data_IF_968921781493
#
_entry.id   IF_968921781493
#
_cell.length_a   1.000
_cell.length_b   1.000
_cell.length_c   1.000
_cell.angle_alpha   90.00
_cell.angle_beta   90.00
_cell.angle_gamma   90.00
#
_symmetry.space_group_name_H-M   'P 1'
#
loop_
_entity.id
_entity.type
_entity.pdbx_description
1 polymer ?
#
# COMPACT_ATOMS: atom_id res chain seq x y z
N UNK A 1 -3.16 1.83 14.14
CA UNK A 1 -3.48 1.28 12.90
C UNK A 1 -3.34 0.09 12.51
N UNK A 2 -4.52 -0.77 12.14
CA UNK A 2 -4.27 -1.82 11.85
C UNK A 2 -4.65 -1.76 10.00
N UNK A 3 -3.46 -2.10 9.34
CA UNK A 3 -3.52 -1.66 7.62
C UNK A 3 -3.42 -2.96 7.36
N UNK A 4 -4.24 -3.44 6.47
CA UNK A 4 -3.97 -4.55 5.48
C UNK A 4 -3.94 -4.33 3.98
N UNK A 5 -3.50 -4.93 3.37
CA UNK A 5 -3.91 -4.43 1.66
C UNK A 5 -4.48 -5.92 1.40
N UNK A 6 -5.37 -6.29 0.53
CA UNK A 6 -6.46 -6.86 -0.51
C UNK A 6 -5.47 -6.95 -1.71
N UNK A 7 -4.91 -7.84 -2.68
CA UNK A 7 -4.62 -8.19 -3.63
C UNK A 7 -4.83 -9.65 -4.39
N UNK A 8 -4.65 -9.57 -5.53
CA UNK A 8 -4.92 -10.88 -6.45
C UNK A 8 -3.96 -11.26 -6.87
N UNK A 9 -3.41 -12.56 -6.46
CA UNK A 9 -1.99 -12.99 -6.89
C UNK A 9 -2.95 -15.15 -7.64
N UNK A 10 -2.14 -15.05 -8.80
CA UNK A 10 -2.36 -16.59 -9.06
C UNK A 10 -3.64 -17.00 -8.72
N UNK A 11 -4.59 -16.47 -8.71
CA UNK A 11 -5.99 -17.18 -9.42
C UNK A 11 -6.59 -16.78 -7.75
N UNK A 12 -6.31 -16.37 -6.80
CA UNK A 12 -6.07 -16.33 -5.19
C UNK A 12 -6.37 -14.64 -4.74
N UNK A 13 -7.76 -14.31 -3.85
CA UNK A 13 -6.96 -13.08 -2.86
C UNK A 13 -6.70 -13.49 -1.95
N UNK A 14 -5.92 -12.32 -1.71
CA UNK A 14 -4.73 -12.75 -0.49
C UNK A 14 -4.76 -11.68 0.16
N UNK A 15 -5.13 -11.50 1.21
CA UNK A 15 -4.39 -10.00 2.79
C UNK A 15 -3.73 -10.35 3.62
N UNK A 16 -2.70 -9.13 3.23
CA UNK A 16 -1.76 -9.02 4.20
C UNK A 16 -2.11 -8.02 5.07
N UNK A 17 -1.06 -8.13 6.45
CA UNK A 17 -1.30 -7.10 7.39
C UNK A 17 0.43 -6.22 7.14
N UNK A 18 0.16 -4.87 6.65
CA UNK A 18 1.01 -3.95 6.58
C UNK A 18 1.58 -3.60 7.74
N UNK A 19 2.19 -4.41 8.51
CA UNK A 19 3.17 -3.86 9.71
C UNK A 19 3.97 -3.04 9.22
N UNK A 20 4.96 -2.42 8.20
CA UNK A 20 5.84 -1.53 7.98
C UNK A 20 4.79 -0.17 7.28
N UNK A 21 3.75 -0.17 7.69
CA UNK A 21 3.14 1.00 6.94
C UNK A 21 3.43 2.70 7.49
N UNK A 22 3.57 3.18 7.11
CA UNK A 22 3.99 5.09 7.84
C UNK A 22 3.00 6.21 6.88
N UNK A 23 2.86 7.45 7.56
CA UNK A 23 2.76 8.61 7.03
C UNK A 23 3.73 9.35 6.37
N UNK A 24 4.18 9.30 5.11
CA UNK A 24 4.82 10.07 4.75
C UNK A 24 4.61 11.42 4.17
N UNK A 25 3.31 12.15 4.07
CA UNK A 25 3.33 13.32 3.69
C UNK A 25 1.38 13.08 4.31
N UNK A 26 0.76 14.52 4.91
CA UNK A 26 -0.79 15.17 5.30
C UNK A 26 -0.86 15.62 3.94
N UNK A 27 0.01 16.60 3.43
CA UNK A 27 -0.66 17.40 2.57
C UNK A 27 0.18 17.84 1.37
N UNK A 28 0.39 16.84 0.12
CA UNK A 28 -0.81 15.63 -0.20
C UNK A 28 -0.77 14.35 0.69
N UNK A 29 -1.61 13.51 0.78
CA UNK A 29 -1.64 12.85 1.62
C UNK A 29 -1.05 11.86 0.66
N UNK A 30 0.11 10.87 1.50
CA UNK A 30 0.66 9.99 1.16
C UNK A 30 0.96 9.02 2.47
N UNK A 31 0.73 7.76 2.27
CA UNK A 31 1.21 6.70 2.89
C UNK A 31 2.45 5.70 2.48
N UNK A 32 3.86 5.64 3.09
CA UNK A 32 4.80 5.09 2.75
C UNK A 32 4.71 3.38 3.24
N UNK A 33 5.09 2.96 2.19
CA UNK A 33 4.95 1.16 2.78
C UNK A 33 6.10 0.63 2.05
N UNK A 34 7.20 -0.36 3.23
CA UNK A 34 8.17 -0.70 3.13
C UNK A 34 8.26 -2.15 3.15
N UNK A 35 8.09 -2.63 1.80
CA UNK A 35 8.76 -4.28 1.61
C UNK A 35 9.57 -5.12 1.03
N UNK A 36 10.22 -5.85 1.14
CA UNK A 36 11.26 -6.63 1.30
C UNK A 36 10.83 -7.13 -0.19
N UNK A 37 11.87 -7.01 -1.17
CA UNK A 37 11.40 -7.89 -2.38
C UNK A 37 11.18 -9.04 -2.69
N UNK A 38 10.10 -9.90 -3.15
CA UNK A 38 9.67 -11.14 -2.81
C UNK A 38 8.71 -11.15 -3.70
N UNK A 39 8.04 -12.77 -3.93
CA UNK A 39 6.64 -13.21 -4.38
C UNK A 39 5.89 -12.47 -3.03
N UNK A 40 4.60 -11.91 -3.55
CA UNK A 40 3.64 -11.67 -2.63
C UNK A 40 3.30 -10.20 -3.06
N UNK A 41 3.03 -9.63 -1.89
CA UNK A 41 2.54 -7.92 -2.11
C UNK A 41 3.14 -7.06 -3.14
N UNK A 42 4.85 -7.38 -2.61
CA UNK A 42 5.55 -7.25 -3.56
C UNK A 42 5.83 -6.60 -4.99
N UNK A 43 5.67 -7.84 -5.74
CA UNK A 43 5.28 -8.41 -6.62
C UNK A 43 3.98 -8.05 -7.21
N UNK A 44 3.43 -8.24 -6.58
CA UNK A 44 1.35 -6.99 -7.45
C UNK A 44 2.03 -5.94 -7.20
N UNK A 45 2.41 -5.07 -6.46
CA UNK A 45 2.65 -3.72 -6.31
C UNK A 45 3.76 -3.35 -6.86
N UNK A 46 4.42 -4.03 -8.08
CA UNK A 46 6.06 -3.58 -8.89
C UNK A 46 5.23 -3.87 -10.26
N UNK A 47 3.98 -4.39 -10.00
CA UNK A 47 3.14 -5.34 -11.95
C UNK A 47 1.93 -4.44 -11.78
N UNK A 48 1.29 -3.42 -10.58
CA UNK A 48 0.18 -2.81 -10.49
C UNK A 48 0.16 -1.15 -9.97
N UNK A 49 -0.69 -0.21 -10.82
CA UNK A 49 -0.40 0.95 -10.45
C UNK A 49 -1.79 1.46 -9.11
N UNK A 50 -2.22 0.23 -8.83
CA UNK A 50 -3.41 0.44 -7.52
C UNK A 50 -3.59 -0.80 -7.28
N UNK A 51 -4.12 -0.48 -5.27
CA UNK A 51 -4.62 -1.85 -4.85
C UNK A 51 -5.77 -1.32 -3.65
N UNK A 52 -6.17 -2.59 -3.32
CA UNK A 52 -7.44 -2.20 -1.96
C UNK A 52 -6.56 -2.03 -0.99
N UNK A 53 -6.67 -0.88 -0.38
CA UNK A 53 -6.06 -0.92 1.11
C UNK A 53 -7.24 -0.79 2.12
N UNK A 54 -7.23 -1.81 2.97
CA UNK A 54 -8.37 -2.04 4.17
C UNK A 54 -7.53 -1.46 5.19
N UNK A 55 -8.89 -0.52 5.97
CA UNK A 55 -8.76 0.40 7.21
C UNK A 55 -9.91 0.40 8.29
N UNK A 56 -9.41 -0.33 9.48
CA UNK A 56 -10.30 -1.23 10.06
C UNK A 56 -11.35 -1.58 9.45
N UNK A 57 -12.60 -1.01 9.57
CA UNK A 57 -14.01 -1.69 8.52
C UNK A 57 -14.05 -1.18 7.18
N UNK A 58 -13.09 -0.53 6.44
CA UNK A 58 -13.30 0.30 5.13
C UNK A 58 -12.35 -0.30 4.30
N UNK A 59 -12.61 -0.20 3.40
CA UNK A 59 -11.56 0.06 2.11
C UNK A 59 -11.90 0.87 0.98
N UNK A 60 -10.31 1.00 0.63
CA UNK A 60 -10.34 2.22 -0.06
C UNK A 60 -9.26 2.05 -1.65
N UNK A 61 -9.09 2.27 -2.59
CA UNK A 61 -8.61 2.11 -3.77
C UNK A 61 -6.92 3.39 -3.58
N UNK A 62 -6.15 2.67 -3.23
CA UNK A 62 -4.80 3.27 -3.74
C UNK A 62 -4.02 3.43 -4.47
N UNK A 63 -3.39 4.58 -5.35
CA UNK A 63 -2.67 4.18 -6.27
C UNK A 63 -1.12 4.35 -5.72
N UNK A 64 -0.62 3.57 -6.46
CA UNK A 64 1.10 3.80 -6.22
C UNK A 64 1.68 4.33 -7.14
N UNK A 65 1.86 5.69 -6.77
CA UNK A 65 2.68 6.70 -7.47
C UNK A 65 4.34 6.57 -7.28
N UNK A 66 4.87 6.70 -6.79
CA UNK A 66 6.63 6.45 -6.74
C UNK A 66 7.02 5.14 -5.89
N UNK A 67 8.40 4.75 -6.34
CA UNK A 67 8.72 3.38 -5.28
C UNK A 67 10.28 3.97 -5.50
N UNK A 68 10.61 3.83 -4.52
CA UNK A 68 12.56 3.94 -4.53
C UNK A 68 12.28 2.89 -3.49
N UNK A 69 13.85 2.23 -4.48
CA UNK A 69 14.38 1.18 -3.90
C UNK A 69 15.27 1.81 -2.96
N UNK A 70 15.59 1.03 -1.72
CA UNK A 70 16.08 1.44 -0.54
C UNK A 70 17.04 0.25 0.17
N UNK A 71 18.56 0.13 -0.46
CA UNK A 71 19.28 -1.23 0.17
C UNK A 71 18.45 -2.65 -0.62
N UNK A 72 18.37 -3.20 0.86
CA UNK A 72 17.36 -4.45 0.29
C UNK A 72 15.92 -4.10 -0.09
N UNK A 73 15.30 -3.15 0.52
CA UNK A 73 14.08 -3.21 0.48
C UNK A 73 13.37 -1.86 -0.53
N UNK A 74 12.33 -2.25 -1.22
CA UNK A 74 11.36 -0.98 -1.57
C UNK A 74 10.33 -0.36 -0.98
N UNK A 75 10.36 0.86 -1.16
CA UNK A 75 9.03 1.87 -0.45
C UNK A 75 8.35 2.22 -1.81
N UNK A 76 7.05 1.92 -1.21
CA UNK A 76 6.30 2.46 -2.12
C UNK A 76 5.29 3.37 -1.89
N UNK A 77 5.05 4.75 -2.52
CA UNK A 77 4.29 5.40 -1.56
C UNK A 77 2.66 5.92 -2.31
N UNK A 78 1.89 5.45 -1.49
CA UNK A 78 0.49 5.40 -2.30
C UNK A 78 -0.51 6.52 -1.91
N UNK A 79 -1.28 7.13 -2.71
CA UNK A 79 -1.91 8.48 -2.28
C UNK A 79 -3.54 7.71 -2.94
N UNK A 80 -4.56 8.40 -2.53
CA UNK A 80 -6.23 8.54 -3.02
C UNK A 80 -7.00 9.35 -2.89
N UNK A 81 -7.64 9.94 -4.26
CA UNK A 81 -8.54 10.80 -3.65
C UNK A 81 -9.85 10.71 -2.78
N UNK A 82 -9.77 9.51 -2.18
CA UNK A 82 -10.97 8.83 -1.15
C UNK A 82 -10.38 10.21 0.14
N UNK A 83 -11.73 10.47 0.47
CA UNK A 83 -11.66 11.74 1.51
C UNK A 83 -10.80 10.59 2.61
N UNK A 84 -11.65 9.18 3.46
CA UNK A 84 -11.31 8.56 4.07
C UNK A 84 -9.56 8.19 3.96
N UNK A 85 -8.63 8.33 2.89
CA UNK A 85 -7.37 8.11 2.64
C UNK A 85 -6.85 9.23 3.04
N UNK A 86 -7.55 10.28 3.33
CA UNK A 86 -6.95 11.88 3.81
C UNK A 86 -7.14 11.59 5.58
N UNK A 87 -7.96 10.87 6.04
CA UNK A 87 -8.30 10.54 7.41
C UNK A 87 -7.36 9.36 7.90
N UNK A 88 -6.50 9.11 7.34
CA UNK A 88 -5.15 7.83 8.08
C UNK A 88 -4.22 8.85 8.03
N UNK A 89 -4.13 10.12 7.64
CA UNK A 89 -2.58 10.84 7.68
C UNK A 89 -2.47 11.90 8.32
#
# INVERSE_FOLDING_TARGET
>A
MEVSVTFYQNGRTNRENLKNAFVASTDPPYVGLILKPGVGIWEYMKSHDDLIFNLNDSSVTAEIKYRIDVGENSIFFLTSENKKFSELV
#
